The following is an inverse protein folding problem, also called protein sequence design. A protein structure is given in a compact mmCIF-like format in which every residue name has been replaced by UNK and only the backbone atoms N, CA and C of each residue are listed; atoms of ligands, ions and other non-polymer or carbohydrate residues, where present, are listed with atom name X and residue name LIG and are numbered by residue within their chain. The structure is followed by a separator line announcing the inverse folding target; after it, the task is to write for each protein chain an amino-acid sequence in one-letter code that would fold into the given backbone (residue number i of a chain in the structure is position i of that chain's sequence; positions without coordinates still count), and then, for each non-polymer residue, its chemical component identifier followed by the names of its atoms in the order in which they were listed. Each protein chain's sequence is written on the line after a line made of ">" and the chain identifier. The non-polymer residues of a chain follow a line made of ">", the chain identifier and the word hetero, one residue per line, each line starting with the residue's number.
data_IF_194482000207
#
_entry.id   IF_194482000207
#
_cell.length_a   1.000
_cell.length_b   1.000
_cell.length_c   1.000
_cell.angle_alpha   90.00
_cell.angle_beta   90.00
_cell.angle_gamma   90.00
#
_symmetry.space_group_name_H-M   'P 1'
#
loop_
_entity.id
_entity.type
_entity.pdbx_description
1 polymer ?
#
# COMPACT_ATOMS: atom_id res chain seq x y z
N UNK A 1 12.25 -8.31 -23.79
CA UNK A 1 12.58 -7.35 -23.43
C UNK A 1 11.89 -5.92 -23.34
N UNK A 2 12.28 -5.69 -21.73
CA UNK A 2 11.61 -4.31 -21.34
C UNK A 2 11.84 -3.15 -22.34
N UNK A 3 10.72 -2.31 -22.94
CA UNK A 3 11.07 -1.36 -23.77
C UNK A 3 10.07 0.08 -22.47
N UNK A 4 11.56 1.05 -22.73
CA UNK A 4 11.10 2.04 -22.08
C UNK A 4 10.46 3.20 -22.77
N UNK A 5 9.16 2.83 -21.67
CA UNK A 5 7.77 3.64 -22.56
C UNK A 5 7.84 5.28 -22.43
N UNK A 6 8.69 5.70 -21.17
CA UNK A 6 9.03 6.94 -21.00
C UNK A 6 10.06 7.23 -20.12
N UNK A 7 10.46 8.26 -19.73
CA UNK A 7 11.88 8.53 -18.88
C UNK A 7 11.15 9.95 -18.11
N UNK A 8 11.63 10.23 -16.90
CA UNK A 8 10.96 11.75 -16.09
C UNK A 8 12.02 11.98 -15.08
N UNK A 9 12.57 12.80 -15.57
CA UNK A 9 13.65 13.24 -14.88
C UNK A 9 12.96 14.15 -13.68
N UNK A 10 13.66 14.72 -12.44
CA UNK A 10 13.21 15.45 -11.63
C UNK A 10 13.12 16.63 -12.20
N UNK A 11 14.40 17.02 -13.58
CA UNK A 11 14.11 18.60 -14.14
C UNK A 11 12.74 18.52 -14.74
N UNK A 12 11.72 17.77 -15.16
CA UNK A 12 10.64 17.75 -15.62
C UNK A 12 9.41 17.90 -14.35
N UNK A 13 9.96 17.92 -13.83
CA UNK A 13 8.76 18.00 -13.00
C UNK A 13 8.46 19.44 -12.81
N UNK A 14 7.61 19.73 -12.77
CA UNK A 14 7.55 21.94 -12.54
C UNK A 14 7.52 21.58 -10.76
N UNK A 15 8.36 23.44 -10.69
CA UNK A 15 8.51 23.24 -9.06
C UNK A 15 6.87 23.35 -8.62
N UNK A 16 6.36 22.85 -7.33
CA UNK A 16 4.86 22.26 -6.79
C UNK A 16 4.73 24.21 -6.54
N UNK A 17 3.66 24.85 -7.46
CA UNK A 17 3.43 25.64 -6.80
C UNK A 17 3.00 25.47 -5.15
N UNK A 18 3.08 26.86 -4.70
CA UNK A 18 2.86 26.73 -3.39
C UNK A 18 1.75 26.32 -3.09
N UNK A 19 0.75 25.38 -3.71
CA UNK A 19 -0.55 24.76 -2.84
C UNK A 19 -0.43 24.11 -2.23
N UNK A 20 -0.66 24.60 -0.66
CA UNK A 20 -1.10 23.26 -0.31
C UNK A 20 -1.85 21.80 -0.40
N UNK A 21 -1.00 20.96 -0.91
CA UNK A 21 -1.68 19.93 -0.97
C UNK A 21 -2.94 19.46 0.13
N UNK A 22 -3.99 19.36 0.19
CA UNK A 22 -4.74 19.65 1.46
C UNK A 22 -5.11 17.75 1.17
N UNK A 23 -5.49 16.75 2.88
CA UNK A 23 -6.00 16.00 2.67
C UNK A 23 -7.74 15.96 3.05
N UNK A 24 -8.13 16.21 2.03
CA UNK A 24 -9.55 16.23 2.07
C UNK A 24 -10.95 14.94 1.45
N UNK A 25 -11.73 14.83 2.36
CA UNK A 25 -12.80 13.47 2.18
C UNK A 25 -12.35 12.33 2.42
N UNK A 26 -11.47 12.18 3.60
CA UNK A 26 -10.85 10.90 4.39
C UNK A 26 -12.40 9.98 4.75
N UNK A 27 -12.65 9.07 3.29
CA UNK A 27 -13.26 7.97 4.10
C UNK A 27 -12.86 6.51 4.58
N UNK A 28 -13.59 6.02 4.79
CA UNK A 28 -13.18 4.39 5.27
C UNK A 28 -14.15 3.36 4.44
N UNK A 29 -13.17 2.76 3.94
CA UNK A 29 -13.93 1.60 2.68
C UNK A 29 -14.06 0.37 3.03
N UNK A 30 -12.95 -0.40 3.54
CA UNK A 30 -13.16 -1.66 4.15
C UNK A 30 -11.86 -2.07 5.33
N UNK A 31 -11.38 -2.88 5.76
CA UNK A 31 -10.51 -3.82 6.26
C UNK A 31 -10.76 -4.86 6.37
N UNK A 32 -9.29 -5.66 6.34
CA UNK A 32 -8.85 -7.07 6.21
C UNK A 32 -7.78 -7.30 7.21
N UNK A 33 -7.75 -8.51 7.29
CA UNK A 33 -6.42 -9.56 8.08
C UNK A 33 -6.10 -10.72 7.49
N UNK A 34 -4.92 -11.18 7.44
CA UNK A 34 -4.67 -11.85 7.33
C UNK A 34 -4.85 -13.17 8.01
N UNK A 35 -5.38 -14.22 8.05
CA UNK A 35 -5.60 -15.43 8.85
C UNK A 35 -4.66 -16.55 8.85
N UNK A 36 -4.24 -17.63 9.78
CA UNK A 36 -3.24 -18.25 9.51
C UNK A 36 -3.79 -19.60 9.12
N UNK A 37 -3.94 -20.12 8.03
CA UNK A 37 -4.68 -20.81 6.93
C UNK A 37 -3.89 -21.75 5.68
N UNK A 38 -3.95 -23.08 5.99
CA UNK A 38 -3.56 -23.57 4.61
C UNK A 38 -3.62 -22.52 3.14
N UNK A 39 -4.57 -22.20 3.03
CA UNK A 39 -5.25 -21.46 2.10
C UNK A 39 -4.98 -20.17 2.06
N UNK A 40 -4.85 -19.27 1.57
CA UNK A 40 -4.28 -17.79 1.19
C UNK A 40 -6.28 -17.36 2.23
N UNK A 41 -6.31 -16.51 3.28
CA UNK A 41 -7.62 -16.45 3.82
C UNK A 41 -7.44 -15.75 4.46
N UNK A 42 -7.92 -14.01 4.34
CA UNK A 42 -8.46 -12.62 5.30
C UNK A 42 -9.88 -12.92 5.78
N UNK A 43 -10.15 -12.11 7.11
CA UNK A 43 -11.01 -11.70 7.55
C UNK A 43 -11.45 -10.45 6.88
N UNK A 44 -12.72 -10.36 6.86
CA UNK A 44 -13.87 -9.00 6.83
C UNK A 44 -14.94 -8.97 7.11
N UNK A 45 -15.18 -7.63 7.91
CA UNK A 45 -14.30 -6.94 8.00
C UNK A 45 -13.11 -7.20 9.23
N UNK A 46 -12.42 -6.52 9.71
CA UNK A 46 -11.43 -6.85 10.84
C UNK A 46 -12.69 -6.20 12.16
N UNK A 47 -12.45 -6.88 13.11
CA UNK A 47 -12.89 -5.74 14.48
C UNK A 47 -12.32 -5.22 15.12
N UNK A 48 -12.72 -4.56 15.55
CA UNK A 48 -11.70 -3.13 16.27
C UNK A 48 -10.39 -3.87 16.76
N UNK A 49 -9.35 -2.89 16.13
CA UNK A 49 -8.05 -2.96 16.88
C UNK A 49 -8.10 -3.29 18.51
N UNK A 50 -6.83 -4.03 18.85
CA UNK A 50 -6.75 -3.83 20.33
C UNK A 50 -6.62 -2.70 20.84
N UNK A 51 -7.21 -2.13 21.93
CA UNK A 51 -6.83 -0.53 22.49
C UNK A 51 -6.25 -0.87 23.15
N UNK A 52 -5.15 0.54 22.72
CA UNK A 52 -3.52 0.31 23.74
C UNK A 52 -4.01 -0.07 25.41
N UNK A 53 -3.77 -0.50 25.87
CA UNK A 53 -3.67 -0.42 27.23
C UNK A 53 -1.92 -0.76 27.97
N UNK A 54 -1.44 0.31 27.86
CA UNK A 54 0.05 0.19 28.27
C UNK A 54 0.29 0.12 29.46
N UNK A 55 1.31 -0.80 29.66
CA UNK A 55 1.94 -1.44 30.81
C UNK A 55 2.43 -0.05 31.77
N UNK A 56 1.54 -0.25 33.13
CA UNK A 56 1.97 0.29 34.44
C UNK A 56 3.61 0.88 34.38
N UNK A 57 4.72 0.07 33.91
CA UNK A 57 6.09 0.12 34.22
C UNK A 57 6.41 -0.13 32.43
N UNK A 58 7.83 0.17 32.11
CA UNK A 58 8.33 -0.55 30.81
C UNK A 58 8.97 -1.60 31.21
N UNK A 59 8.75 -2.36 30.73
CA UNK A 59 9.02 -3.64 30.64
C UNK A 59 10.65 -4.14 29.86
N UNK A 60 11.27 -4.80 30.29
CA UNK A 60 12.83 -4.70 29.52
C UNK A 60 12.43 -5.69 27.95
N UNK A 61 12.32 -5.32 26.89
CA UNK A 61 12.03 -5.67 25.64
C UNK A 61 13.28 -7.23 25.45
N UNK A 62 13.24 -8.24 25.09
CA UNK A 62 14.18 -9.31 24.05
C UNK A 62 13.81 -8.78 22.75
N UNK A 63 15.00 -8.77 22.30
CA UNK A 63 15.32 -8.94 21.17
C UNK A 63 14.14 -9.58 20.07
N UNK A 64 13.71 -9.16 18.63
CA UNK A 64 12.40 -9.28 18.21
C UNK A 64 13.03 -10.62 17.89
N UNK A 65 12.50 -12.09 18.07
CA UNK A 65 12.70 -13.27 16.92
C UNK A 65 11.60 -13.59 15.48
N UNK A 66 12.16 -14.96 15.09
CA UNK A 66 11.46 -15.53 14.10
C UNK A 66 11.14 -14.23 12.38
N UNK A 67 10.48 -14.59 11.42
CA UNK A 67 10.47 -14.29 10.36
C UNK A 67 9.36 -13.01 10.76
N UNK A 68 9.63 -12.26 9.70
CA UNK A 68 8.61 -10.51 9.24
C UNK A 68 8.61 -10.54 8.25
N UNK A 69 7.14 -9.87 7.81
CA UNK A 69 6.83 -10.03 6.46
C UNK A 69 7.28 -8.37 6.02
N UNK A 70 8.03 -8.09 5.54
CA UNK A 70 8.19 -6.75 4.16
C UNK A 70 6.70 -6.72 3.60
N UNK A 71 6.28 -7.26 2.61
CA UNK A 71 5.36 -7.00 2.42
C UNK A 71 4.40 -8.89 2.43
N UNK A 72 3.10 -8.43 3.67
CA UNK A 72 1.93 -9.80 3.97
C UNK A 72 1.44 -10.22 3.03
N UNK A 73 1.02 -9.35 1.86
CA UNK A 73 -0.23 -9.72 1.04
C UNK A 73 0.89 -10.45 -0.13
N UNK A 74 2.40 -9.97 -0.68
CA UNK A 74 3.05 -10.43 -1.95
C UNK A 74 3.53 -11.43 -1.24
N UNK A 75 3.34 -11.86 0.39
CA UNK A 75 4.15 -13.11 0.85
C UNK A 75 2.99 -13.92 0.67
N UNK A 76 1.72 -14.10 0.72
CA UNK A 76 0.80 -14.84 1.08
C UNK A 76 0.47 -15.17 -0.22
N UNK A 77 0.04 -14.11 -1.36
CA UNK A 77 -0.65 -14.14 -2.42
C UNK A 77 0.56 -13.56 -3.42
N UNK A 78 1.72 -14.48 -3.84
CA UNK A 78 2.55 -13.35 -4.74
C UNK A 78 2.39 -12.93 -5.88
N UNK A 79 1.08 -13.97 -6.74
CA UNK A 79 0.71 -13.82 -8.25
C UNK A 79 -0.13 -12.89 -8.01
N UNK A 80 -1.59 -12.38 -6.93
CA UNK A 80 -1.80 -11.20 -7.02
C UNK A 80 -1.97 -10.33 -5.99
N UNK A 81 -1.18 -9.77 -5.48
CA UNK A 81 -0.68 -8.90 -3.70
C UNK A 81 -1.66 -8.01 -3.95
N UNK A 82 -2.80 -7.36 -4.69
CA UNK A 82 -3.64 -6.44 -4.51
C UNK A 82 -4.87 -7.36 -4.38
N UNK A 83 -4.96 -8.23 -4.28
CA UNK A 83 -6.40 -9.20 -4.33
C UNK A 83 -7.19 -9.25 -3.04
N UNK A 84 -6.43 -8.94 -2.14
CA UNK A 84 -7.71 -9.12 -1.07
C UNK A 84 -7.95 -7.29 -0.33
N UNK A 85 -7.05 -6.72 -1.18
CA UNK A 85 -7.63 -5.39 -0.68
C UNK A 85 -9.23 -5.34 -1.42
N UNK A 86 -8.96 -5.61 -3.14
CA UNK A 86 -10.41 -5.82 -3.76
C UNK A 86 -11.68 -6.83 -3.17
N UNK A 87 -10.92 -7.52 -2.53
CA UNK A 87 -12.28 -8.90 -1.86
C UNK A 87 -12.38 -8.59 -0.84
N UNK A 88 -11.90 -7.43 -0.15
CA UNK A 88 -12.21 -6.48 1.25
C UNK A 88 -12.96 -5.43 0.97
N UNK A 89 -13.20 -5.47 0.19
CA UNK A 89 -13.78 -3.61 -0.42
C UNK A 89 -15.20 -4.65 -1.15
N UNK A 90 -15.23 -5.69 -1.99
CA UNK A 90 -16.58 -6.21 -2.46
C UNK A 90 -17.13 -6.92 -1.33
N UNK A 91 -16.68 -7.11 -0.54
CA UNK A 91 -17.39 -8.18 0.66
C UNK A 91 -18.12 -7.27 1.94
N UNK A 92 -17.23 -6.03 1.97
CA UNK A 92 -17.89 -4.85 3.32
C UNK A 92 -18.57 -3.87 2.59
N UNK A 93 -18.14 -3.37 1.50
CA UNK A 93 -18.89 -2.23 1.07
C UNK A 93 -19.46 -2.55 -0.88
N UNK A 94 -20.21 -3.30 -1.07
CA UNK A 94 -20.25 -3.96 -2.45
C UNK A 94 -21.27 -2.95 -3.45
N UNK A 95 -21.68 -2.01 -2.82
CA UNK A 95 -21.91 -0.43 -3.50
C UNK A 95 -20.98 0.79 -4.08
N UNK A 96 -19.80 0.20 -3.57
CA UNK A 96 -18.15 0.85 -3.57
C UNK A 96 -18.04 0.68 -4.54
N UNK A 97 -18.18 2.28 -5.82
CA UNK A 97 -17.92 2.23 -7.15
C UNK A 97 -16.60 2.66 -7.34
N UNK A 98 -16.04 0.95 -8.00
CA UNK A 98 -14.03 1.05 -7.86
C UNK A 98 -14.02 1.94 -8.92
N UNK A 99 -14.61 1.89 -9.79
CA UNK A 99 -14.32 3.09 -11.60
C UNK A 99 -14.34 4.82 -10.89
N UNK A 100 -14.68 4.92 -9.95
CA UNK A 100 -13.94 6.44 -9.41
C UNK A 100 -12.45 6.65 -9.42
N UNK A 101 -12.24 5.69 -8.94
CA UNK A 101 -10.89 5.75 -8.43
C UNK A 101 -10.09 5.72 -9.12
N UNK A 102 -9.03 6.96 -8.96
CA UNK A 102 -8.13 7.23 -10.19
C UNK A 102 -6.68 5.91 -10.05
N UNK A 103 -6.17 6.01 -8.57
CA UNK A 103 -5.30 5.45 -8.46
C UNK A 103 -4.98 4.47 -7.11
N UNK A 104 -4.60 3.18 -7.24
CA UNK A 104 -5.02 2.39 -5.93
C UNK A 104 -3.02 2.25 -5.72
N UNK A 105 -2.71 2.59 -4.47
CA UNK A 105 -1.76 2.04 -4.32
C UNK A 105 -1.66 1.62 -2.33
N UNK A 106 -0.43 1.50 -1.69
CA UNK A 106 0.21 1.17 -0.60
C UNK A 106 0.82 2.45 -0.22
N UNK A 107 1.00 2.69 1.73
CA UNK A 107 1.55 3.44 2.40
C UNK A 107 3.51 3.50 1.39
N UNK A 108 3.74 2.42 1.21
CA UNK A 108 4.94 2.23 0.40
C UNK A 108 5.55 2.72 -0.67
N UNK A 109 4.78 2.52 -1.30
CA UNK A 109 5.16 3.45 -2.70
C UNK A 109 5.00 5.04 -3.01
N UNK A 110 3.86 5.21 -1.77
CA UNK A 110 3.90 6.75 -1.38
C UNK A 110 5.43 7.23 -0.51
N UNK A 111 6.06 6.60 -0.14
CA UNK A 111 7.28 6.30 0.79
C UNK A 111 8.49 6.68 -0.12
N UNK A 112 8.20 6.17 -1.34
CA UNK A 112 9.27 5.80 -2.09
C UNK A 112 9.35 6.98 -3.43
N UNK A 113 7.85 7.53 -3.56
CA UNK A 113 7.41 8.73 -4.49
C UNK A 113 8.08 10.08 -3.79
N UNK A 114 7.41 9.88 -2.72
CA UNK A 114 7.61 11.52 -1.95
C UNK A 114 9.37 12.01 -1.74
N UNK A 115 10.35 10.92 -1.18
CA UNK A 115 11.70 11.64 -1.41
C UNK A 115 12.53 11.75 -2.79
N UNK A 116 11.71 10.89 -3.94
CA UNK A 116 11.98 11.44 -5.25
C UNK A 116 11.63 12.49 -5.52
N UNK A 117 10.71 13.15 -5.23
CA UNK A 117 10.28 14.45 -5.58
C UNK A 117 10.80 15.50 -4.49
N UNK A 118 11.16 15.01 -3.46
CA UNK A 118 11.79 16.19 -2.32
C UNK A 118 13.15 16.35 -2.68
N UNK A 119 14.24 15.34 -3.71
CA UNK A 119 15.89 15.34 -3.30
C UNK A 119 15.94 15.20 -2.25
N UNK A 120 15.18 13.69 -1.62
CA UNK A 120 16.26 13.20 0.13
C UNK A 120 16.06 11.90 -0.66
N UNK A 121 15.59 11.58 -1.58
CA UNK A 121 16.28 9.85 -1.92
C UNK A 121 17.90 9.69 -2.55
N UNK A 122 18.06 8.33 -1.89
CA UNK A 122 19.51 8.32 -2.15
C UNK A 122 19.28 6.62 -2.86
N UNK A 123 18.08 6.01 -2.79
CA UNK A 123 18.24 4.85 -3.03
C UNK A 123 16.99 4.73 -4.44
N UNK A 124 17.32 3.76 -5.33
CA UNK A 124 16.72 3.19 -6.18
C UNK A 124 15.17 2.47 -5.42
N UNK A 125 14.47 2.91 -6.38
CA UNK A 125 12.98 1.88 -6.35
C UNK A 125 12.58 1.36 -7.26
N UNK A 126 11.80 0.34 -7.39
CA UNK A 126 10.96 -0.05 -8.23
C UNK A 126 9.56 -0.34 -7.59
N UNK A 127 8.74 0.07 -8.67
CA UNK A 127 7.04 0.24 -8.63
C UNK A 127 6.38 -0.72 -9.33
N UNK A 128 5.63 -1.78 -9.29
CA UNK A 128 4.41 -2.38 -10.53
C UNK A 128 3.43 -1.40 -10.66
N UNK A 129 3.45 -0.55 -12.25
CA UNK A 129 2.35 -0.09 -12.34
C UNK A 129 1.24 -1.01 -13.29
N UNK A 130 0.56 -0.79 -13.42
CA UNK A 130 -0.30 -1.52 -14.25
C UNK A 130 -2.27 -0.37 -14.38
N UNK A 131 -2.59 -0.73 -15.49
CA UNK A 131 -3.91 -0.12 -15.74
C UNK A 131 -5.23 -0.99 -15.67
N UNK A 132 -5.84 -0.69 -14.40
CA UNK A 132 -7.33 -1.47 -14.49
C UNK A 132 -8.41 -0.56 -15.22
N UNK A 133 -9.12 -1.44 -15.88
CA UNK A 133 -10.95 -0.96 -16.69
C UNK A 133 -10.24 -0.05 -17.04
N UNK A 134 -10.49 1.19 -17.21
CA UNK A 134 -10.46 2.71 -18.60
C UNK A 134 -9.26 3.72 -17.77
N UNK A 135 -9.03 3.71 -16.68
CA UNK A 135 -8.59 4.87 -16.26
C UNK A 135 -7.53 4.34 -14.75
N UNK A 136 -7.90 3.36 -14.03
CA UNK A 136 -7.65 3.21 -12.79
C UNK A 136 -6.36 2.66 -12.48
N UNK A 137 -4.93 3.96 -11.93
CA UNK A 137 -3.69 3.24 -11.89
C UNK A 137 -3.57 2.37 -10.88
N UNK A 138 -3.11 0.89 -10.49
CA UNK A 138 -2.65 0.46 -9.89
C UNK A 138 -1.37 -0.17 -9.27
N UNK A 139 -0.82 0.29 -8.30
CA UNK A 139 0.92 0.29 -7.98
C UNK A 139 0.73 -0.51 -7.34
N UNK A 140 1.73 -2.16 -7.41
CA UNK A 140 2.17 -2.91 -6.81
C UNK A 140 3.18 -2.55 -6.30
N UNK A 141 3.35 -2.73 -4.90
CA UNK A 141 5.11 -2.39 -3.76
C UNK A 141 5.89 -3.71 -4.66
N UNK A 142 6.86 -3.37 -4.72
CA UNK A 142 8.23 -4.17 -5.37
C UNK A 142 9.34 -3.88 -4.29
N UNK A 143 9.70 -4.89 -3.13
CA UNK A 143 10.72 -5.09 -2.62
C UNK A 143 12.33 -5.46 -2.87
N UNK A 144 13.03 -5.25 -3.07
CA UNK A 144 14.70 -6.02 -3.30
C UNK A 144 14.71 -7.26 -2.33
N UNK A 145 14.89 -8.57 -2.69
CA UNK A 145 15.45 -9.51 -1.72
C UNK A 145 16.42 -9.44 -1.19
#
# INVERSE_FOLDING_TARGET
>A
MSSIVAEISRSDLDTPPACDATIERLQYVASYNWIDKDLPTIAVPEGLPPLWAPPLKPPRMTPDSGIRYIDQNAARWPEYPLEPLFRAVCAQNPEFEMSDVDVVTDRNNMRKLLPFVEASASDSFEIKAEIAGKKTLLLTRVEEN
#
